data_IF_385429323831
#
_entry.id   IF_385429323831
#
_cell.length_a   1.000
_cell.length_b   1.000
_cell.length_c   1.000
_cell.angle_alpha   90.00
_cell.angle_beta   90.00
_cell.angle_gamma   90.00
#
_symmetry.space_group_name_H-M   'P 1'
#
loop_
_entity.id
_entity.type
_entity.pdbx_description
1 polymer ?
#
# COMPACT_ATOMS: atom_id res chain seq x y z
N UNK A 1 -9.60 20.04 26.32
CA UNK A 1 -11.23 20.07 25.41
C UNK A 1 -11.39 19.50 23.99
N UNK A 2 -11.89 19.28 23.83
CA UNK A 2 -12.07 18.51 22.62
C UNK A 2 -11.31 19.15 21.48
N UNK A 3 -11.12 20.46 21.34
CA UNK A 3 -10.71 21.22 20.19
C UNK A 3 -8.96 20.53 20.67
N UNK A 4 -8.73 20.72 21.79
CA UNK A 4 -7.07 20.25 22.10
C UNK A 4 -6.71 19.02 21.02
N UNK A 5 -8.04 17.85 21.81
CA UNK A 5 -7.93 16.54 20.95
C UNK A 5 -7.73 16.63 19.60
N UNK A 6 -8.66 17.31 18.77
CA UNK A 6 -8.68 17.77 17.77
C UNK A 6 -7.61 18.21 16.77
N UNK A 7 -6.48 19.10 17.64
CA UNK A 7 -5.28 19.92 17.28
C UNK A 7 -4.33 18.91 16.98
N UNK A 8 -4.17 17.45 17.98
CA UNK A 8 -3.03 16.88 18.53
C UNK A 8 -2.72 15.89 16.73
N UNK A 9 -1.64 15.87 16.45
CA UNK A 9 -1.00 14.92 15.64
C UNK A 9 -1.85 13.61 16.14
N UNK A 10 -1.15 12.61 15.48
CA UNK A 10 -1.71 10.88 15.32
C UNK A 10 -0.52 10.46 16.52
N UNK A 11 0.62 11.07 16.08
CA UNK A 11 1.70 10.58 17.09
C UNK A 11 1.33 10.87 18.47
N UNK A 12 0.90 12.07 18.95
CA UNK A 12 0.81 12.64 20.18
C UNK A 12 -0.75 12.27 20.73
N UNK A 13 -1.24 11.38 19.84
CA UNK A 13 -2.21 10.89 20.15
C UNK A 13 -2.47 9.45 20.19
N UNK A 14 -1.33 8.80 19.58
CA UNK A 14 -0.99 7.55 20.20
C UNK A 14 -0.48 7.67 21.75
N UNK A 15 0.50 8.64 21.62
CA UNK A 15 0.90 8.43 23.11
C UNK A 15 -0.06 8.90 24.29
N UNK A 16 -0.95 9.87 23.82
CA UNK A 16 -1.55 10.46 25.01
C UNK A 16 -2.84 9.43 24.93
N UNK A 17 -3.56 8.55 24.22
CA UNK A 17 -4.67 7.70 24.40
C UNK A 17 -3.82 6.16 24.78
N UNK A 18 -2.54 5.96 24.98
CA UNK A 18 -1.76 4.46 25.40
C UNK A 18 -3.27 3.47 26.37
N UNK A 19 -3.67 3.80 26.88
CA UNK A 19 -4.64 3.72 28.46
C UNK A 19 -5.68 3.39 27.62
N UNK A 20 -5.87 3.22 26.44
CA UNK A 20 -8.03 3.67 25.89
C UNK A 20 -7.56 2.87 24.40
N UNK A 21 -7.17 1.36 24.94
CA UNK A 21 -7.08 0.71 23.41
C UNK A 21 -8.01 1.11 22.52
N UNK A 22 -9.42 0.83 22.15
CA UNK A 22 -10.16 1.18 21.62
C UNK A 22 -9.75 2.61 20.75
N UNK A 23 -9.10 3.79 21.14
CA UNK A 23 -8.69 5.08 20.42
C UNK A 23 -6.96 4.70 20.00
N UNK A 24 -6.01 4.23 21.20
CA UNK A 24 -5.08 4.05 20.57
C UNK A 24 -4.89 2.96 19.49
N UNK A 25 -5.55 1.66 19.18
CA UNK A 25 -5.47 1.00 18.11
C UNK A 25 -5.77 1.57 16.56
N UNK A 26 -6.46 2.08 16.28
CA UNK A 26 -6.76 2.85 15.52
C UNK A 26 -5.69 3.82 15.14
N UNK A 27 -5.13 4.74 15.79
CA UNK A 27 -4.37 5.56 16.10
C UNK A 27 -2.57 4.91 15.66
N UNK A 28 -2.47 3.84 16.61
CA UNK A 28 -1.16 3.38 16.11
C UNK A 28 -1.42 2.99 14.35
N UNK A 29 -2.38 2.09 14.18
CA UNK A 29 -2.28 2.10 12.82
C UNK A 29 -2.25 2.75 12.01
N UNK A 30 -2.68 4.31 11.93
CA UNK A 30 -2.41 5.36 11.44
C UNK A 30 -1.14 5.82 11.11
N UNK A 31 -0.22 5.99 12.55
CA UNK A 31 1.26 6.25 12.75
C UNK A 31 1.94 5.04 11.65
N UNK A 32 1.31 3.81 11.86
CA UNK A 32 2.04 3.12 11.30
C UNK A 32 2.34 2.72 9.74
N UNK A 33 1.19 3.55 8.94
CA UNK A 33 0.92 3.69 7.40
C UNK A 33 1.92 4.85 7.47
N UNK A 34 2.70 5.59 8.13
CA UNK A 34 3.26 6.73 8.22
C UNK A 34 2.49 8.26 8.03
N UNK A 35 1.43 8.29 8.79
CA UNK A 35 0.33 9.40 9.00
C UNK A 35 0.52 9.85 10.43
N UNK A 36 1.67 9.80 11.10
CA UNK A 36 1.86 10.12 12.48
C UNK A 36 2.01 11.30 12.73
N UNK A 37 2.40 12.50 11.44
CA UNK A 37 2.24 13.73 11.67
C UNK A 37 0.89 14.43 10.96
N UNK A 38 0.40 13.54 11.01
CA UNK A 38 -1.36 14.58 10.43
C UNK A 38 -2.07 14.57 12.08
N UNK A 39 -2.95 15.93 11.43
CA UNK A 39 -3.53 16.47 12.90
C UNK A 39 -5.10 14.96 12.76
N UNK A 40 -5.75 14.77 14.08
CA UNK A 40 -7.08 14.20 14.52
C UNK A 40 -8.22 14.93 13.59
N UNK A 41 -7.89 16.06 13.69
CA UNK A 41 -8.95 17.07 13.32
C UNK A 41 -9.08 17.26 11.67
N UNK A 42 -8.21 17.24 11.32
CA UNK A 42 -7.83 17.13 9.51
C UNK A 42 -8.24 17.28 8.85
N UNK A 43 -8.90 18.57 8.13
CA UNK A 43 -10.22 18.67 6.87
C UNK A 43 -9.94 17.09 6.13
N UNK A 44 -11.09 16.60 5.94
CA UNK A 44 -10.68 15.54 4.85
C UNK A 44 -10.41 16.27 3.45
N UNK A 45 -10.84 17.63 3.02
CA UNK A 45 -10.75 18.11 1.98
C UNK A 45 -9.25 18.69 1.43
N UNK A 46 -8.21 19.02 2.88
CA UNK A 46 -6.98 19.29 2.69
C UNK A 46 -5.90 18.27 2.69
N UNK A 47 -6.43 17.11 2.37
CA UNK A 47 -5.55 15.76 2.51
C UNK A 47 -4.86 15.69 0.63
N UNK A 48 -3.89 15.31 0.55
CA UNK A 48 -3.56 14.96 -0.80
C UNK A 48 -3.68 13.23 -1.05
N UNK A 49 -4.05 13.00 -2.09
CA UNK A 49 -4.78 12.04 -2.59
C UNK A 49 -3.33 10.62 -2.06
N UNK A 50 -2.28 10.42 -1.89
CA UNK A 50 -1.85 9.23 -1.06
C UNK A 50 -1.97 9.35 0.78
N UNK A 51 -2.27 10.80 1.07
CA UNK A 51 -2.71 10.60 2.82
C UNK A 51 -4.45 9.88 2.83
N UNK A 52 -5.02 9.88 1.45
CA UNK A 52 -6.45 9.68 1.70
C UNK A 52 -6.86 8.26 1.16
N UNK A 53 -5.32 7.74 0.39
CA UNK A 53 -5.63 6.43 -0.12
C UNK A 53 -5.16 5.61 1.51
N UNK A 54 -3.86 6.35 2.14
CA UNK A 54 -3.29 5.95 3.53
C UNK A 54 -4.46 5.51 4.40
N UNK A 55 -5.30 6.55 4.38
CA UNK A 55 -6.36 6.60 5.88
C UNK A 55 -7.24 5.55 5.38
N UNK A 56 -7.75 5.23 3.95
CA UNK A 56 -8.38 4.29 3.33
C UNK A 56 -7.44 2.42 4.08
N UNK A 57 -6.41 2.34 3.58
CA UNK A 57 -5.36 1.43 4.05
C UNK A 57 -5.13 1.28 5.96
N UNK A 58 -5.25 2.19 6.45
CA UNK A 58 -5.45 2.21 7.69
C UNK A 58 -6.75 1.43 8.25
N UNK A 59 -7.76 2.23 7.82
CA UNK A 59 -9.14 1.53 8.40
C UNK A 59 -9.16 0.17 7.67
N UNK A 60 -8.93 -0.45 6.46
CA UNK A 60 -8.72 -2.06 6.30
C UNK A 60 -8.38 -2.69 7.88
N UNK A 61 -6.63 -2.42 7.68
CA UNK A 61 -6.08 -2.77 8.58
C UNK A 61 -6.24 -3.18 9.84
N UNK A 62 -7.05 -1.85 10.41
CA UNK A 62 -7.90 -1.65 11.90
C UNK A 62 -8.92 -2.36 12.24
N UNK A 63 -9.41 -3.31 11.15
CA UNK A 63 -10.64 -4.55 10.77
C UNK A 63 -9.98 -5.36 11.43
N UNK A 64 -10.93 -6.62 12.12
CA UNK A 64 -10.69 -7.99 12.27
C UNK A 64 -10.14 -8.53 10.62
N UNK A 65 -9.23 -9.04 10.60
CA UNK A 65 -8.47 -9.83 9.86
C UNK A 65 -9.42 -11.09 9.68
N UNK A 66 -10.07 -11.86 9.10
CA UNK A 66 -11.03 -13.14 8.99
C UNK A 66 -9.49 -13.64 8.35
N UNK A 67 -8.61 -13.04 7.41
CA UNK A 67 -7.53 -13.87 6.48
C UNK A 67 -8.05 -14.67 5.52
N UNK A 68 -9.16 -14.15 4.95
CA UNK A 68 -9.80 -14.74 3.25
C UNK A 68 -10.00 -13.60 3.12
N UNK A 69 -9.89 -12.48 2.88
CA UNK A 69 -10.01 -10.90 2.23
C UNK A 69 -9.34 -11.10 1.05
N UNK A 70 -9.83 -10.66 -0.24
CA UNK A 70 -9.32 -10.20 -1.48
C UNK A 70 -9.14 -8.75 -1.82
N UNK A 71 -8.04 -8.30 -1.51
CA UNK A 71 -7.66 -6.80 -1.69
C UNK A 71 -7.16 -6.48 -2.70
N UNK A 72 -7.87 -5.73 -3.68
CA UNK A 72 -7.71 -5.06 -5.17
C UNK A 72 -6.89 -3.46 -4.90
N UNK A 73 -5.67 -3.54 -5.57
CA UNK A 73 -5.08 -1.70 -5.63
C UNK A 73 -5.02 -1.26 -6.94
N UNK A 74 -5.42 -0.12 -7.28
CA UNK A 74 -5.79 0.21 -8.51
C UNK A 74 -4.14 1.72 -8.37
N UNK A 75 -2.85 1.25 -8.84
CA UNK A 75 -2.03 2.26 -8.80
C UNK A 75 -1.03 2.77 -7.66
N UNK A 76 -1.40 1.95 -6.01
CA UNK A 76 -1.50 2.28 -4.73
C UNK A 76 0.07 3.08 -4.77
N UNK A 77 0.86 3.13 -5.51
CA UNK A 77 2.04 4.15 -5.85
C UNK A 77 1.89 5.84 -6.23
N UNK A 78 0.98 5.82 -6.98
CA UNK A 78 1.03 7.02 -8.05
C UNK A 78 1.09 8.43 -6.53
N UNK A 79 1.91 9.04 -7.00
CA UNK A 79 2.22 10.34 -6.82
C UNK A 79 2.30 10.08 -5.15
N UNK A 80 3.16 9.28 -4.87
CA UNK A 80 4.21 8.71 -3.52
C UNK A 80 5.58 9.07 -3.87
N UNK A 81 6.57 9.55 -2.78
CA UNK A 81 7.53 9.83 -2.90
C UNK A 81 8.24 8.15 -2.49
N UNK A 82 9.19 8.15 -2.81
CA UNK A 82 10.65 6.33 -2.61
C UNK A 82 10.30 6.21 -1.17
N UNK A 83 10.06 6.77 -0.08
CA UNK A 83 10.10 6.43 1.58
C UNK A 83 8.58 6.44 1.58
N UNK A 84 7.75 6.75 1.12
CA UNK A 84 6.52 6.73 1.33
C UNK A 84 5.68 5.04 0.60
N UNK A 85 6.55 4.71 -0.52
CA UNK A 85 6.91 3.27 -1.03
C UNK A 85 6.67 2.23 -0.16
N UNK A 86 7.82 2.89 0.50
CA UNK A 86 8.32 1.57 1.40
C UNK A 86 7.68 1.42 2.52
N UNK A 87 7.02 2.43 3.41
CA UNK A 87 5.80 2.45 4.21
C UNK A 87 4.56 2.04 3.81
N UNK A 88 3.84 2.15 2.58
CA UNK A 88 2.63 1.36 2.08
C UNK A 88 3.21 0.10 1.69
N UNK A 89 4.62 -0.32 1.19
CA UNK A 89 4.81 -2.07 0.97
C UNK A 89 4.49 -2.79 2.68
N UNK A 90 5.23 -1.98 3.48
CA UNK A 90 5.07 -2.41 4.99
C UNK A 90 3.72 -3.06 5.41
N UNK A 91 2.89 -2.27 5.16
CA UNK A 91 1.21 -2.47 5.35
C UNK A 91 0.62 -3.67 4.32
N UNK A 92 0.82 -3.44 3.22
CA UNK A 92 0.36 -4.73 1.98
C UNK A 92 0.93 -5.90 2.73
N UNK A 93 2.53 -6.32 3.28
CA UNK A 93 3.20 -7.16 3.93
C UNK A 93 2.38 -7.36 4.98
N UNK A 94 1.79 -6.34 5.76
CA UNK A 94 0.90 -7.26 7.48
C UNK A 94 -0.46 -7.26 6.61
N UNK A 95 -1.02 -7.15 5.57
CA UNK A 95 -2.27 -7.51 4.92
C UNK A 95 -2.12 -8.65 4.55
N UNK A 96 -0.67 -9.14 3.92
CA UNK A 96 -0.67 -10.62 3.64
C UNK A 96 -0.94 -11.49 4.31
N UNK A 97 0.35 -11.23 5.61
CA UNK A 97 1.24 -11.85 6.68
C UNK A 97 -0.17 -12.66 7.61
N UNK A 98 -1.62 -10.96 7.97
CA UNK A 98 -2.50 -11.95 8.79
C UNK A 98 -3.67 -13.20 7.79
N UNK A 99 -3.18 -13.62 6.61
CA UNK A 99 -3.42 -13.95 5.21
C UNK A 99 -4.50 -14.16 4.41
N UNK A 100 -4.52 -12.79 3.95
CA UNK A 100 -5.24 -12.23 2.89
C UNK A 100 -4.12 -11.59 1.77
N UNK A 101 -5.33 -12.20 0.38
CA UNK A 101 -4.45 -11.82 -0.83
C UNK A 101 -4.83 -10.60 -1.32
N UNK A 102 -3.65 -10.28 -1.83
CA UNK A 102 -3.54 -8.56 -2.12
C UNK A 102 -3.28 -9.15 -4.07
N UNK A 103 -4.19 -8.17 -4.59
CA UNK A 103 -3.99 -8.02 -5.60
C UNK A 103 -3.88 -6.45 -5.81
N UNK A 104 -2.11 -6.33 -7.01
CA UNK A 104 -1.81 -4.49 -6.79
C UNK A 104 -1.64 -4.67 -8.40
N UNK A 105 -2.28 -3.52 -9.15
CA UNK A 105 -1.78 -3.20 -10.39
C UNK A 105 -0.59 -1.87 -10.09
N UNK A 106 0.69 -1.84 -10.65
CA UNK A 106 1.61 -1.24 -10.32
C UNK A 106 2.55 -1.25 -11.64
N UNK A 107 3.43 -0.40 -12.12
CA UNK A 107 4.62 -0.04 -12.76
C UNK A 107 5.87 0.20 -11.67
N UNK A 108 5.58 0.80 -10.74
CA UNK A 108 6.73 0.59 -9.81
C UNK A 108 7.34 -0.52 -9.19
N UNK A 109 8.62 -0.55 -10.17
CA UNK A 109 9.55 -2.01 -9.76
C UNK A 109 10.21 -2.09 -8.80
N UNK A 110 9.87 -1.36 -7.55
CA UNK A 110 10.37 -1.88 -6.04
C UNK A 110 9.12 -2.46 -5.68
N UNK A 111 7.89 -2.43 -6.23
CA UNK A 111 7.25 -3.24 -5.57
C UNK A 111 6.38 -4.28 -6.10
N UNK A 112 6.68 -4.11 -7.64
CA UNK A 112 6.75 -5.64 -8.55
C UNK A 112 7.94 -6.60 -7.68
N UNK A 113 9.09 -6.01 -7.99
CA UNK A 113 10.18 -6.78 -7.32
C UNK A 113 9.84 -7.68 -5.93
N UNK A 114 8.84 -7.02 -5.03
CA UNK A 114 8.63 -7.47 -3.88
C UNK A 114 7.35 -8.09 -3.72
N UNK A 115 7.02 -8.98 -4.79
CA UNK A 115 5.52 -9.82 -5.25
C UNK A 115 6.03 -10.86 -5.32
N UNK A 116 4.88 -12.31 -4.92
CA UNK A 116 5.48 -13.58 -4.36
C UNK A 116 4.75 -14.47 -6.31
N UNK A 117 3.91 -13.21 -6.80
CA UNK A 117 3.75 -13.33 -7.89
C UNK A 117 3.41 -12.50 -9.18
N UNK A 118 3.21 -12.50 -10.33
CA UNK A 118 3.46 -11.66 -11.23
C UNK A 118 2.52 -11.75 -12.61
N UNK A 119 1.88 -11.17 -13.08
CA UNK A 119 1.08 -11.50 -14.33
C UNK A 119 1.17 -10.24 -15.14
N UNK A 120 2.02 -10.62 -16.55
CA UNK A 120 2.47 -9.40 -17.17
C UNK A 120 1.75 -9.36 -18.03
N UNK A 121 0.99 -8.34 -18.22
CA UNK A 121 0.17 -8.38 -19.54
C UNK A 121 0.64 -7.38 -20.73
N UNK A 122 0.21 -7.70 -22.14
CA UNK A 122 1.39 -6.95 -23.14
C UNK A 122 1.29 -7.73 -24.15
N UNK A 123 2.03 -7.62 -25.40
CA UNK A 123 3.03 -7.32 -25.43
C UNK A 123 2.96 -5.52 -25.55
N UNK A 124 1.69 -5.12 -26.30
CA UNK A 124 2.09 -3.45 -26.20
C UNK A 124 0.56 -3.11 -25.41
N UNK A 125 0.45 -1.78 -25.60
CA UNK A 125 -1.35 -1.72 -25.27
C UNK A 125 -2.20 -1.67 -26.44
N UNK A 126 -3.22 -1.02 -26.30
CA UNK A 126 -4.31 -1.60 -27.29
C UNK A 126 -4.92 -2.56 -27.90
N UNK A 127 -4.44 -2.44 -29.38
CA UNK A 127 -5.43 -3.51 -29.87
C UNK A 127 -3.97 -4.62 -29.94
N UNK A 128 -2.65 -4.25 -29.62
CA UNK A 128 -1.73 -5.12 -29.89
C UNK A 128 -1.44 -5.60 -28.62
N UNK A 129 -2.66 -5.37 -27.42
CA UNK A 129 -2.33 -5.89 -26.23
C UNK A 129 -3.42 -7.03 -25.78
N UNK A 130 -3.43 -7.32 -24.56
CA UNK A 130 -4.76 -7.84 -23.50
C UNK A 130 -4.38 -9.57 -23.95
N UNK A 131 -2.86 -9.64 -24.00
CA UNK A 131 -2.72 -10.99 -23.57
C UNK A 131 -1.53 -10.93 -22.50
N UNK A 132 -1.63 -12.35 -21.68
CA UNK A 132 -0.05 -12.82 -21.10
C UNK A 132 0.83 -13.57 -21.36
N UNK A 133 1.81 -12.29 -20.89
CA UNK A 133 3.07 -12.35 -21.88
C UNK A 133 3.91 -13.03 -20.85
N UNK A 134 3.98 -13.27 -19.33
CA UNK A 134 4.56 -13.91 -18.78
C UNK A 134 3.70 -13.99 -17.28
N UNK A 135 4.18 -15.34 -16.90
CA UNK A 135 3.24 -15.00 -15.33
C UNK A 135 4.91 -15.78 -14.46
N UNK A 136 4.34 -15.98 -13.30
CA UNK A 136 5.15 -16.46 -12.11
C UNK A 136 5.85 -15.48 -11.01
N UNK A 137 6.63 -15.79 -10.08
CA UNK A 137 7.78 -14.84 -9.50
C UNK A 137 8.66 -13.77 -10.11
N UNK A 138 8.81 -13.07 -9.59
CA UNK A 138 9.58 -12.29 -10.17
C UNK A 138 10.87 -12.65 -10.85
N UNK A 139 11.65 -13.35 -10.58
CA UNK A 139 12.83 -14.13 -11.08
C UNK A 139 12.52 -14.91 -12.26
N UNK A 140 11.47 -15.36 -13.05
CA UNK A 140 10.75 -16.09 -13.76
C UNK A 140 10.46 -14.81 -14.80
N UNK A 141 9.78 -14.20 -14.39
CA UNK A 141 9.88 -13.01 -15.28
C UNK A 141 10.89 -12.21 -16.03
N UNK A 142 12.01 -12.00 -15.54
CA UNK A 142 13.09 -11.48 -16.26
C UNK A 142 13.77 -12.58 -17.28
N UNK A 143 13.41 -13.59 -16.43
CA UNK A 143 14.00 -14.59 -17.86
C UNK A 143 13.44 -14.26 -19.25
N UNK A 144 12.06 -13.85 -19.23
CA UNK A 144 11.29 -13.99 -20.14
C UNK A 144 11.69 -12.41 -21.68
N UNK A 145 12.33 -12.60 -22.57
CA UNK A 145 12.57 -11.77 -23.00
C UNK A 145 11.57 -10.98 -24.02
N UNK A 146 10.17 -11.56 -24.38
CA UNK A 146 9.14 -10.63 -24.67
C UNK A 146 8.51 -10.15 -23.56
N UNK A 147 9.01 -9.81 -22.00
CA UNK A 147 8.12 -9.34 -21.10
C UNK A 147 9.10 -8.21 -21.17
N UNK A 148 8.26 -6.72 -21.38
CA UNK A 148 9.25 -5.72 -20.97
C UNK A 148 9.11 -5.33 -19.51
N UNK A 149 8.25 -5.59 -18.61
CA UNK A 149 8.38 -5.37 -17.44
C UNK A 149 9.88 -6.37 -16.77
N UNK A 150 10.38 -7.57 -17.04
CA UNK A 150 11.29 -8.31 -17.10
C UNK A 150 11.94 -7.81 -17.59
N UNK A 151 12.92 -7.25 -18.96
CA UNK A 151 13.60 -6.50 -19.14
C UNK A 151 13.76 -5.40 -18.46
N UNK A 152 12.91 -4.20 -17.68
CA UNK A 152 13.19 -3.47 -16.92
C UNK A 152 13.55 -3.61 -14.95
N UNK A 153 12.67 -4.79 -14.90
CA UNK A 153 13.07 -5.31 -13.44
C UNK A 153 14.71 -6.41 -13.69
N UNK A 154 15.14 -6.86 -14.48
CA UNK A 154 16.16 -7.40 -14.17
C UNK A 154 17.37 -6.55 -13.66
N UNK A 155 16.85 -5.21 -13.62
CA UNK A 155 17.98 -4.25 -13.89
C UNK A 155 17.55 -3.67 -11.79
N UNK A 156 17.20 -4.32 -11.15
CA UNK A 156 16.87 -3.79 -9.69
C UNK A 156 16.36 -5.28 -9.40
N UNK A 157 16.40 -5.96 -9.38
CA UNK A 157 16.51 -7.70 -8.55
C UNK A 157 18.34 -7.91 -8.25
#
# INVERSE_FOLDING_TARGET
>A
NIADVLNMTVDEGVTFFRAVPQVYDPLLTLAEVGLGYIKLGQSGTTLSGGEAQRIKLSAELSRKQTGRTLYILDEPTTGLHFHDVSKLLEVLFKLRASGNTLIVIEHNLDVIKTADWVIDLGPEGGDGGGQIVAEGPPEEIIKCDASQTGRYLKNVL
#
